data_IF_839973574531
#
_entry.id   IF_839973574531
#
_cell.length_a   1.000
_cell.length_b   1.000
_cell.length_c   1.000
_cell.angle_alpha   90.00
_cell.angle_beta   90.00
_cell.angle_gamma   90.00
#
_symmetry.space_group_name_H-M   'P 1'
#
loop_
_entity.id
_entity.type
_entity.pdbx_description
1 polymer ?
#
# COMPACT_ATOMS: atom_id res chain seq x y z
N UNK A 1 24.31 -21.93 -4.11
CA UNK A 1 23.25 -21.18 -5.45
C UNK A 1 22.93 -22.65 -5.92
N UNK A 2 21.49 -22.57 -6.31
CA UNK A 2 20.83 -23.91 -6.84
C UNK A 2 21.44 -23.93 -8.49
N UNK A 3 21.72 -25.25 -8.40
CA UNK A 3 21.50 -25.36 -9.96
C UNK A 3 20.74 -25.00 -10.69
N UNK A 4 21.06 -25.61 -12.10
CA UNK A 4 19.55 -24.83 -13.23
C UNK A 4 18.34 -25.96 -13.03
N UNK A 5 18.42 -27.27 -12.70
CA UNK A 5 17.64 -28.12 -12.38
C UNK A 5 16.54 -27.72 -11.10
N UNK A 6 17.54 -27.62 -9.90
CA UNK A 6 17.03 -27.45 -8.89
C UNK A 6 16.15 -25.94 -9.39
N UNK A 7 16.78 -25.53 -9.69
CA UNK A 7 16.05 -23.97 -9.58
C UNK A 7 14.42 -23.59 -10.69
N UNK A 8 14.59 -24.49 -11.77
CA UNK A 8 13.24 -25.00 -12.20
C UNK A 8 12.18 -25.59 -11.42
N UNK A 9 12.75 -26.75 -11.05
CA UNK A 9 11.81 -27.45 -9.95
C UNK A 9 11.22 -26.66 -9.22
N UNK A 10 11.90 -25.83 -8.07
CA UNK A 10 11.47 -25.16 -7.00
C UNK A 10 10.69 -24.13 -7.65
N UNK A 11 10.99 -23.34 -8.96
CA UNK A 11 9.95 -22.24 -9.86
C UNK A 11 8.66 -23.00 -10.03
N UNK A 12 8.64 -24.11 -10.61
CA UNK A 12 7.23 -25.04 -10.82
C UNK A 12 6.57 -25.49 -9.56
N UNK A 13 7.39 -25.83 -8.48
CA UNK A 13 6.49 -26.22 -7.09
C UNK A 13 6.03 -24.79 -6.46
N UNK A 14 6.51 -23.54 -6.44
CA UNK A 14 6.17 -22.47 -6.11
C UNK A 14 4.83 -21.62 -6.71
N UNK A 15 5.16 -21.97 -7.79
CA UNK A 15 3.75 -21.39 -8.98
C UNK A 15 2.59 -22.45 -8.80
N UNK A 16 3.33 -24.07 -8.62
CA UNK A 16 1.83 -24.82 -8.55
C UNK A 16 0.85 -24.29 -7.11
N UNK A 17 1.70 -24.35 -6.23
CA UNK A 17 1.57 -23.76 -4.64
C UNK A 17 1.10 -22.56 -4.67
N UNK A 18 1.26 -21.61 -5.07
CA UNK A 18 0.54 -20.64 -5.39
C UNK A 18 -1.07 -20.31 -6.21
N UNK A 19 -1.15 -20.95 -7.33
CA UNK A 19 -1.90 -21.64 -7.72
C UNK A 19 -3.51 -22.42 -6.95
N UNK A 20 -2.61 -23.07 -5.79
CA UNK A 20 -3.56 -25.09 -5.42
C UNK A 20 -3.78 -24.06 -3.87
N UNK A 21 -2.54 -23.66 -3.47
CA UNK A 21 -3.11 -23.43 -2.04
C UNK A 21 -2.84 -24.73 -1.18
N UNK A 22 -2.18 -26.41 -2.34
CA UNK A 22 -2.29 -27.20 -1.88
C UNK A 22 -0.79 -28.30 -1.81
N UNK A 23 -0.37 -29.02 -0.62
CA UNK A 23 1.04 -29.38 -0.62
C UNK A 23 1.62 -30.16 -1.87
N UNK A 24 2.41 -30.07 -3.00
CA UNK A 24 2.26 -30.65 -4.35
C UNK A 24 3.41 -31.57 -4.32
N UNK A 25 2.93 -32.58 -5.04
CA UNK A 25 3.70 -34.01 -5.44
C UNK A 25 4.64 -33.66 -6.20
N UNK A 26 5.41 -34.61 -6.51
CA UNK A 26 6.62 -34.95 -7.31
C UNK A 26 6.05 -35.30 -8.61
N UNK A 27 5.04 -35.88 -8.69
CA UNK A 27 4.06 -36.26 -9.60
C UNK A 27 3.49 -34.82 -10.83
N UNK A 28 3.15 -33.99 -10.18
CA UNK A 28 2.74 -33.28 -10.92
C UNK A 28 3.08 -32.29 -11.26
N UNK A 29 4.86 -32.32 -10.07
CA UNK A 29 5.47 -31.40 -11.27
C UNK A 29 6.51 -32.24 -12.13
N UNK A 30 6.57 -33.49 -12.50
CA UNK A 30 7.30 -33.77 -13.47
C UNK A 30 6.66 -34.05 -14.83
N UNK A 31 5.45 -33.34 -14.62
CA UNK A 31 4.31 -33.26 -15.59
C UNK A 31 3.81 -31.66 -16.04
N UNK A 32 4.62 -30.54 -15.67
CA UNK A 32 4.61 -29.60 -15.69
C UNK A 32 5.57 -29.27 -16.69
N UNK A 33 5.14 -27.93 -17.79
CA UNK A 33 5.91 -27.76 -19.09
C UNK A 33 7.40 -27.62 -18.91
N UNK A 34 8.17 -27.89 -19.65
CA UNK A 34 9.69 -27.70 -19.23
C UNK A 34 10.45 -28.42 -18.60
N UNK A 35 9.87 -29.42 -17.80
CA UNK A 35 10.33 -30.77 -16.48
C UNK A 35 10.26 -31.38 -17.58
N UNK A 36 12.06 -32.10 -17.99
CA UNK A 36 11.96 -33.24 -18.59
C UNK A 36 12.65 -34.48 -17.88
N UNK A 37 12.30 -34.51 -16.57
CA UNK A 37 12.40 -35.68 -15.49
C UNK A 37 11.40 -36.49 -15.02
N UNK A 38 11.76 -37.59 -14.80
CA UNK A 38 11.26 -38.45 -13.96
C UNK A 38 10.45 -38.04 -12.57
N UNK A 39 9.69 -39.00 -12.34
CA UNK A 39 8.37 -37.99 -10.69
C UNK A 39 9.69 -38.12 -10.23
N UNK A 40 10.24 -39.80 -10.11
CA UNK A 40 11.37 -40.09 -9.11
C UNK A 40 12.95 -38.82 -8.84
N UNK A 41 13.07 -38.34 -10.17
CA UNK A 41 14.31 -37.76 -10.06
C UNK A 41 13.83 -36.44 -9.38
N UNK A 42 12.62 -35.18 -9.97
CA UNK A 42 12.03 -34.66 -9.23
C UNK A 42 11.79 -34.49 -7.27
N UNK A 43 11.71 -35.74 -7.23
CA UNK A 43 11.62 -36.49 -6.09
C UNK A 43 12.76 -35.99 -5.01
N UNK A 44 13.75 -36.43 -5.82
CA UNK A 44 14.92 -36.42 -4.48
C UNK A 44 15.53 -35.04 -5.22
N UNK A 45 15.08 -34.41 -6.04
CA UNK A 45 15.06 -33.14 -5.92
C UNK A 45 14.79 -32.12 -5.07
N UNK A 46 13.48 -32.14 -4.70
CA UNK A 46 12.49 -32.09 -3.50
C UNK A 46 12.78 -31.95 -2.61
N UNK A 47 13.05 -33.62 -2.31
CA UNK A 47 14.32 -33.22 -1.03
C UNK A 47 15.41 -32.53 -0.24
N UNK A 48 16.41 -32.38 -1.71
CA UNK A 48 17.20 -31.20 -1.57
C UNK A 48 17.23 -29.97 -1.39
N UNK A 49 16.15 -29.74 -2.13
CA UNK A 49 15.92 -28.52 -1.37
C UNK A 49 15.08 -27.86 -0.34
N UNK A 50 14.42 -29.39 0.40
CA UNK A 50 13.79 -29.53 1.84
C UNK A 50 15.17 -28.99 2.58
N UNK A 51 15.44 -29.81 1.98
CA UNK A 51 17.34 -29.96 3.46
C UNK A 51 17.95 -28.99 2.89
N UNK A 52 17.82 -28.19 1.96
CA UNK A 52 18.21 -26.69 1.56
C UNK A 52 17.78 -25.75 2.47
N UNK A 53 16.54 -25.64 2.90
CA UNK A 53 15.45 -25.13 3.50
C UNK A 53 15.12 -24.12 2.47
N UNK A 54 14.41 -24.65 1.40
CA UNK A 54 13.62 -23.54 0.22
C UNK A 54 12.40 -24.54 0.21
N UNK A 55 12.13 -25.85 0.34
CA UNK A 55 10.71 -26.18 0.63
C UNK A 55 10.42 -26.99 2.39
N UNK A 56 9.12 -27.11 2.27
CA UNK A 56 9.12 -28.15 4.18
C UNK A 56 7.58 -29.08 3.24
N UNK A 57 8.23 -29.50 4.50
CA UNK A 57 7.01 -30.68 4.23
C UNK A 57 6.17 -30.94 5.66
N UNK A 58 4.51 -30.42 5.21
CA UNK A 58 3.86 -30.26 6.79
C UNK A 58 3.57 -31.58 7.40
N UNK A 59 3.60 -32.74 6.47
CA UNK A 59 3.38 -33.72 7.17
C UNK A 59 4.06 -35.10 6.34
N UNK A 60 4.26 -36.31 7.29
CA UNK A 60 5.06 -37.46 6.24
C UNK A 60 4.66 -37.77 5.14
N UNK A 61 3.27 -37.51 4.82
CA UNK A 61 2.47 -38.28 3.89
C UNK A 61 2.20 -37.06 2.93
N UNK A 62 2.27 -35.90 3.09
CA UNK A 62 1.93 -34.95 2.34
C UNK A 62 3.07 -34.39 1.03
N UNK A 63 2.61 -33.60 -0.01
CA UNK A 63 3.53 -33.27 -0.50
C UNK A 63 4.52 -31.70 0.17
N UNK A 64 5.06 -31.00 -0.35
CA UNK A 64 5.77 -30.08 -0.15
C UNK A 64 5.00 -28.68 -0.54
N UNK A 65 5.29 -27.62 0.43
CA UNK A 65 5.01 -26.10 0.50
C UNK A 65 6.17 -25.47 0.14
N UNK A 66 6.38 -24.33 -0.48
CA UNK A 66 7.62 -23.48 -0.38
C UNK A 66 7.82 -22.36 1.06
N UNK A 67 8.87 -22.39 0.98
CA UNK A 67 8.99 -21.57 2.61
C UNK A 67 9.66 -19.79 2.33
N UNK A 68 9.64 -19.22 2.99
CA UNK A 68 10.12 -18.09 2.52
C UNK A 68 11.51 -17.26 1.63
N UNK A 69 12.32 -18.60 2.04
CA UNK A 69 12.99 -18.65 1.67
C UNK A 69 13.05 -18.94 -0.03
N UNK A 70 12.23 -20.33 -0.13
CA UNK A 70 11.44 -20.38 -1.74
C UNK A 70 10.97 -19.60 -2.35
N UNK A 71 10.11 -18.58 -1.57
CA UNK A 71 9.12 -18.05 -2.08
C UNK A 71 10.15 -16.66 -2.61
N UNK A 72 11.39 -16.05 -1.60
CA UNK A 72 11.96 -15.43 -2.11
C UNK A 72 12.80 -15.53 -3.29
N UNK A 73 13.71 -16.84 -3.81
CA UNK A 73 14.51 -17.27 -4.88
C UNK A 73 13.25 -17.01 -5.62
N UNK A 74 12.35 -17.66 -5.90
CA UNK A 74 10.75 -17.42 -7.09
C UNK A 74 10.92 -15.90 -7.42
N UNK A 75 11.06 -15.10 -6.22
CA UNK A 75 10.28 -13.72 -6.74
C UNK A 75 11.93 -13.27 -7.35
N UNK A 76 13.10 -13.41 -6.92
CA UNK A 76 14.29 -12.62 -7.55
C UNK A 76 14.37 -13.15 -8.83
N UNK A 77 14.06 -14.18 -9.34
CA UNK A 77 14.18 -14.92 -10.95
C UNK A 77 13.22 -14.24 -11.18
N UNK A 78 11.88 -14.34 -11.28
CA UNK A 78 10.81 -13.08 -11.83
C UNK A 78 11.47 -11.87 -12.04
N UNK A 79 12.19 -11.44 -11.33
CA UNK A 79 12.35 -9.90 -11.58
C UNK A 79 13.04 -9.77 -12.50
N UNK A 80 14.28 -10.91 -12.84
CA UNK A 80 15.29 -10.77 -14.09
C UNK A 80 14.45 -11.10 -15.09
N UNK A 81 12.94 -11.65 -15.18
CA UNK A 81 12.24 -11.72 -16.42
C UNK A 81 11.18 -10.45 -16.16
N UNK A 82 11.78 -9.10 -17.30
CA UNK A 82 10.55 -8.16 -17.28
C UNK A 82 9.45 -8.75 -17.76
N UNK A 83 8.28 -8.87 -17.07
CA UNK A 83 7.05 -8.57 -17.83
C UNK A 83 6.50 -7.79 -18.52
N UNK A 84 6.40 -7.87 -19.60
CA UNK A 84 5.88 -6.38 -20.54
C UNK A 84 4.25 -6.51 -20.52
N UNK A 85 3.98 -5.37 -20.05
CA UNK A 85 2.12 -5.27 -20.28
C UNK A 85 2.03 -5.89 -21.54
N UNK A 86 0.80 -6.48 -21.86
CA UNK A 86 0.60 -6.70 -23.27
C UNK A 86 -0.25 -5.19 -24.05
N UNK A 87 -0.47 -5.44 -25.41
CA UNK A 87 -1.03 -4.12 -25.54
C UNK A 87 -2.33 -3.58 -25.53
N UNK A 88 -2.78 -4.55 -24.91
CA UNK A 88 -4.27 -4.08 -24.18
C UNK A 88 -4.12 -3.85 -23.22
N UNK A 89 -3.51 -3.92 -22.02
CA UNK A 89 -3.07 -3.33 -21.00
C UNK A 89 -2.65 -2.61 -20.40
N UNK A 90 -1.60 -1.98 -21.90
CA UNK A 90 -0.69 -1.06 -22.15
C UNK A 90 -1.66 0.42 -22.32
N UNK A 91 -2.51 0.10 -23.87
CA UNK A 91 -3.96 0.99 -23.82
C UNK A 91 -4.73 1.42 -22.87
N UNK A 92 -5.02 0.68 -22.10
CA UNK A 92 -5.81 0.76 -20.91
C UNK A 92 -5.40 1.57 -19.76
N UNK A 93 -3.85 1.26 -19.81
CA UNK A 93 -3.33 2.44 -18.56
C UNK A 93 -2.97 3.48 -19.14
N UNK A 94 -2.61 3.66 -20.34
CA UNK A 94 -2.43 5.05 -21.22
C UNK A 94 -4.43 5.64 -21.32
N UNK A 95 -5.20 5.30 -21.54
CA UNK A 95 -6.49 5.85 -21.32
C UNK A 95 -6.94 6.16 -20.09
N UNK A 96 -6.72 5.55 -19.08
CA UNK A 96 -6.88 6.00 -18.03
C UNK A 96 -6.47 7.16 -17.43
N UNK A 97 -5.08 7.40 -17.77
CA UNK A 97 -4.36 8.60 -17.10
C UNK A 97 -4.35 9.55 -18.35
N UNK A 98 -5.04 9.25 -19.42
CA UNK A 98 -5.72 10.62 -20.65
C UNK A 98 -6.77 11.13 -19.90
N UNK A 99 -7.43 10.13 -19.76
CA UNK A 99 -8.90 10.58 -18.75
C UNK A 99 -8.79 11.28 -17.40
N UNK A 100 -8.02 10.70 -16.34
CA UNK A 100 -7.97 11.21 -15.21
C UNK A 100 -7.72 12.85 -15.20
N UNK A 101 -8.61 13.26 -14.97
CA UNK A 101 -8.33 14.45 -14.64
C UNK A 101 -10.12 14.88 -13.49
N UNK A 102 -9.68 14.89 -12.32
CA UNK A 102 -10.19 14.76 -10.90
C UNK A 102 -9.27 15.52 -9.96
N UNK A 103 -9.79 15.31 -8.90
CA UNK A 103 -9.29 15.28 -7.96
C UNK A 103 -8.34 14.09 -7.33
N UNK A 104 -7.11 14.64 -6.71
CA UNK A 104 -6.41 14.07 -5.99
C UNK A 104 -6.97 12.27 -5.48
N UNK A 105 -7.61 12.38 -4.72
CA UNK A 105 -8.29 11.45 -3.89
C UNK A 105 -9.65 10.15 -4.94
N UNK A 106 -9.94 10.58 -5.70
CA UNK A 106 -10.78 10.19 -6.66
C UNK A 106 -9.65 9.21 -7.67
N UNK A 107 -8.62 10.31 -8.17
CA UNK A 107 -7.62 9.60 -9.26
C UNK A 107 -6.94 8.23 -8.52
N UNK A 108 -6.95 7.80 -7.12
CA UNK A 108 -6.12 7.59 -6.02
C UNK A 108 -6.58 6.17 -5.97
N UNK A 109 -8.43 6.57 -5.62
CA UNK A 109 -8.98 5.51 -5.90
C UNK A 109 -9.26 4.70 -6.91
N UNK A 110 -9.07 5.41 -7.95
CA UNK A 110 -9.64 5.01 -9.50
C UNK A 110 -8.52 3.73 -9.83
N UNK A 111 -7.07 4.56 -9.41
CA UNK A 111 -5.89 3.52 -9.12
C UNK A 111 -6.30 2.57 -8.57
N UNK A 112 -6.16 2.42 -7.48
CA UNK A 112 -6.55 1.19 -7.28
C UNK A 112 -7.16 0.23 -7.59
N UNK A 113 -8.13 0.49 -8.12
CA UNK A 113 -9.41 -0.64 -8.73
C UNK A 113 -8.70 -0.58 -10.30
N UNK A 114 -8.31 0.31 -10.96
CA UNK A 114 -7.06 -0.39 -12.09
C UNK A 114 -6.09 -1.08 -12.12
N UNK A 115 -5.62 -1.24 -10.73
CA UNK A 115 -4.47 -2.07 -10.72
C UNK A 115 -5.15 -3.50 -10.11
N UNK A 116 -6.01 -3.43 -9.84
CA UNK A 116 -6.60 -4.72 -9.03
C UNK A 116 -7.34 -5.35 -10.73
N UNK A 117 -7.90 -4.66 -11.71
CA UNK A 117 -8.79 -5.25 -12.41
C UNK A 117 -7.04 -5.76 -13.52
N UNK A 118 -6.24 -4.75 -13.51
CA UNK A 118 -5.11 -6.10 -14.39
C UNK A 118 -4.42 -6.89 -13.62
N UNK A 119 -4.66 -6.71 -12.54
CA UNK A 119 -3.83 -7.98 -12.46
C UNK A 119 -4.70 -9.03 -11.18
N UNK A 120 -6.19 -8.84 -10.94
CA UNK A 120 -6.74 -10.00 -10.35
C UNK A 120 -6.34 -10.09 -8.98
N UNK A 121 -5.45 -8.80 -8.58
CA UNK A 121 -5.06 -8.89 -7.03
C UNK A 121 -5.84 -8.15 -5.99
N UNK A 122 -5.82 -7.77 -4.85
CA UNK A 122 -6.16 -6.47 -4.06
C UNK A 122 -4.90 -5.85 -4.42
N UNK A 123 -5.22 -4.39 -4.64
CA UNK A 123 -4.26 -3.45 -5.09
C UNK A 123 -4.27 -2.19 -4.04
N UNK A 124 -3.02 -2.12 -3.25
CA UNK A 124 -3.30 -0.57 -1.98
C UNK A 124 -2.23 0.53 -3.15
N UNK A 125 -3.16 1.39 -2.91
CA UNK A 125 -2.09 2.97 -3.04
C UNK A 125 -2.12 3.71 -1.97
N UNK A 126 -0.83 4.41 -2.03
CA UNK A 126 -0.89 5.05 -0.82
C UNK A 126 -1.13 6.82 -1.75
N UNK A 127 -1.53 7.24 -0.82
CA UNK A 127 -1.38 8.78 -0.82
C UNK A 127 -0.17 9.48 -0.77
N UNK A 128 0.12 11.18 -1.54
CA UNK A 128 1.40 11.42 -0.85
C UNK A 128 0.93 11.95 0.44
N UNK A 129 1.71 12.37 1.36
CA UNK A 129 1.75 12.71 2.59
C UNK A 129 1.74 14.45 2.70
N UNK A 130 1.47 15.35 3.09
CA UNK A 130 1.54 16.33 3.62
C UNK A 130 2.33 16.83 4.17
N UNK A 131 3.24 16.34 4.70
CA UNK A 131 4.42 16.77 5.91
C UNK A 131 5.44 17.69 5.63
N UNK A 132 5.54 17.17 3.52
CA UNK A 132 6.80 18.03 2.84
C UNK A 132 6.38 19.26 2.07
N UNK A 133 5.04 18.83 1.91
CA UNK A 133 3.94 20.09 0.70
C UNK A 133 3.96 21.44 1.48
N UNK A 134 4.35 22.39 0.32
CA UNK A 134 3.77 23.66 1.01
C UNK A 134 2.11 23.59 0.64
N UNK A 135 1.59 24.70 1.52
CA UNK A 135 0.74 25.48 2.02
C UNK A 135 0.53 26.28 0.27
N UNK A 136 -0.37 26.27 -0.91
CA UNK A 136 -0.88 26.95 -1.99
C UNK A 136 -1.54 27.88 -1.10
N UNK A 137 -2.67 27.69 -1.09
CA UNK A 137 -3.75 28.34 0.03
C UNK A 137 -4.19 27.67 0.85
N UNK A 138 -5.13 28.91 1.49
CA UNK A 138 -5.79 28.46 2.81
C UNK A 138 -7.08 29.51 3.11
N UNK A 139 -8.09 28.80 3.23
CA UNK A 139 -9.27 29.37 3.40
C UNK A 139 -10.12 29.09 4.78
N UNK A 140 -10.79 30.05 5.25
CA UNK A 140 -12.31 29.66 6.68
C UNK A 140 -13.09 30.06 6.05
N UNK A 141 -14.08 28.80 5.81
CA UNK A 141 -15.99 29.46 5.60
C UNK A 141 -16.11 29.13 7.06
N UNK A 142 -17.30 29.83 7.06
CA UNK A 142 -18.04 30.16 8.17
C UNK A 142 -19.21 28.75 8.19
N UNK A 143 -19.25 27.91 9.05
CA UNK A 143 -20.02 27.04 9.17
C UNK A 143 -21.44 27.43 9.95
N UNK A 144 -21.38 27.72 11.25
CA UNK A 144 -21.64 27.95 12.16
C UNK A 144 -21.26 28.90 13.02
N UNK A 145 -22.50 29.51 14.11
CA UNK A 145 -21.56 30.83 15.06
C UNK A 145 -20.10 30.37 16.04
N UNK A 146 -20.28 28.99 16.34
CA UNK A 146 -18.79 28.71 16.57
C UNK A 146 -18.13 27.38 15.84
N UNK A 147 -18.37 27.09 14.82
CA UNK A 147 -17.54 26.12 13.57
C UNK A 147 -16.94 26.77 12.56
N UNK A 148 -15.89 26.67 12.40
CA UNK A 148 -15.32 26.93 11.02
C UNK A 148 -14.91 25.71 10.75
N UNK A 149 -15.03 25.91 8.90
CA UNK A 149 -14.17 25.15 7.80
C UNK A 149 -12.80 25.58 7.75
N UNK A 150 -11.58 24.88 8.35
CA UNK A 150 -10.13 25.15 7.21
C UNK A 150 -10.10 24.24 6.57
N UNK A 151 -10.15 25.16 5.02
CA UNK A 151 -9.83 24.16 3.60
C UNK A 151 -7.86 24.87 3.57
N UNK A 152 -7.01 23.65 3.23
CA UNK A 152 -5.68 24.09 2.75
C UNK A 152 -5.44 23.20 1.75
N UNK A 153 -5.08 23.91 0.58
CA UNK A 153 -4.43 23.48 -0.50
C UNK A 153 -3.17 23.09 -0.57
N UNK A 154 -2.58 22.06 -1.16
CA UNK A 154 -1.17 21.97 -0.81
C UNK A 154 -0.61 21.92 -1.98
N UNK A 155 0.48 21.67 -2.38
CA UNK A 155 1.87 22.01 -3.80
C UNK A 155 1.73 20.81 -4.36
N UNK A 156 1.02 19.55 -3.63
CA UNK A 156 1.07 18.32 -4.37
C UNK A 156 -0.41 17.60 -4.27
N UNK A 157 -1.30 18.65 -4.53
CA UNK A 157 -2.87 18.55 -5.06
C UNK A 157 -3.67 17.97 -3.97
N UNK A 158 -2.68 17.75 -2.42
CA UNK A 158 -4.08 17.57 -0.98
C UNK A 158 -4.77 18.54 -1.24
N UNK A 159 -5.91 18.11 -0.45
CA UNK A 159 -6.81 19.37 0.26
C UNK A 159 -6.87 18.80 1.54
N UNK A 160 -6.50 20.09 2.53
CA UNK A 160 -6.78 19.56 3.64
C UNK A 160 -8.51 20.42 3.97
N UNK A 161 -9.14 19.17 5.01
CA UNK A 161 -10.34 20.19 5.56
C UNK A 161 -10.23 19.60 7.25
N UNK A 162 -10.47 20.47 8.23
CA UNK A 162 -10.85 20.62 8.89
C UNK A 162 -11.30 21.41 9.97
N UNK A 163 -12.39 20.83 10.79
CA UNK A 163 -13.42 21.52 11.35
C UNK A 163 -12.57 22.04 12.76
N UNK A 164 -12.63 23.15 13.09
CA UNK A 164 -12.08 24.21 14.29
C UNK A 164 -13.54 24.73 15.02
N UNK A 165 -13.49 24.37 16.76
CA UNK A 165 -14.33 24.99 17.54
C UNK A 165 -14.01 25.90 18.34
N UNK A 166 -15.10 27.33 18.58
CA UNK A 166 -14.46 28.19 19.21
C UNK A 166 -15.24 28.41 19.93
N UNK A 167 -14.80 29.18 21.21
CA UNK A 167 -15.94 29.54 22.43
C UNK A 167 -16.43 30.51 22.40
N UNK A 168 -15.73 31.45 21.46
CA UNK A 168 -16.76 32.88 21.01
C UNK A 168 -17.49 32.78 20.07
N UNK A 169 -18.89 33.49 19.89
CA UNK A 169 -19.44 33.57 18.96
C UNK A 169 -18.83 34.33 17.33
N UNK A 170 -18.64 33.66 16.35
CA UNK A 170 -17.87 34.38 15.51
C UNK A 170 -19.15 35.20 14.72
N UNK A 171 -18.54 36.25 13.92
CA UNK A 171 -19.12 36.92 12.69
C UNK A 171 -18.39 36.76 11.59
N UNK A 172 -19.31 36.65 10.47
CA UNK A 172 -18.90 36.39 9.18
C UNK A 172 -17.31 37.16 8.71
N UNK A 173 -17.50 38.75 9.16
CA UNK A 173 -16.64 39.65 9.04
C UNK A 173 -15.26 39.05 9.54
N UNK A 174 -15.40 38.82 10.85
CA UNK A 174 -14.39 37.95 11.99
C UNK A 174 -13.46 36.74 11.54
N UNK A 175 -14.25 35.94 10.58
CA UNK A 175 -14.17 34.80 9.76
C UNK A 175 -13.43 35.06 8.64
N UNK A 176 -13.79 36.02 7.77
CA UNK A 176 -13.01 36.46 6.94
C UNK A 176 -11.34 37.57 7.13
N UNK A 177 -11.62 38.18 7.91
CA UNK A 177 -9.71 38.56 8.50
C UNK A 177 -9.27 37.45 9.06
N UNK A 178 -9.65 37.10 9.74
CA UNK A 178 -8.86 35.82 10.54
C UNK A 178 -8.53 35.20 9.18
N UNK A 179 -9.16 34.46 8.26
CA UNK A 179 -8.66 33.66 7.13
C UNK A 179 -7.79 34.77 6.11
N UNK A 180 -7.27 35.69 6.16
CA UNK A 180 -6.59 36.43 5.30
C UNK A 180 -5.40 36.85 5.74
N UNK A 181 -5.68 36.89 7.31
CA UNK A 181 -4.09 36.84 8.28
C UNK A 181 -3.51 35.32 8.00
N UNK A 182 -3.95 34.09 7.92
CA UNK A 182 -3.65 33.30 7.84
C UNK A 182 -3.39 33.19 6.65
N UNK A 183 -4.07 33.52 5.71
CA UNK A 183 -3.45 32.80 4.28
C UNK A 183 -1.95 33.36 4.03
N UNK A 184 -1.57 35.00 4.37
CA UNK A 184 -0.30 35.70 4.60
C UNK A 184 0.73 35.19 5.08
N UNK A 185 0.36 34.35 6.40
CA UNK A 185 1.07 33.98 7.55
C UNK A 185 1.46 32.46 7.39
N UNK A 186 0.47 31.59 6.30
CA UNK A 186 1.16 30.47 5.85
C UNK A 186 1.55 29.43 4.50
N UNK A 187 1.16 30.60 3.88
CA UNK A 187 1.31 30.45 2.32
C UNK A 187 2.68 30.11 2.02
N UNK A 188 2.71 29.16 1.24
CA UNK A 188 4.72 28.54 0.91
C UNK A 188 5.11 28.00 1.78
N UNK A 189 4.48 27.56 2.84
CA UNK A 189 5.23 26.83 4.16
C UNK A 189 4.67 25.61 4.34
N UNK A 190 5.59 24.98 4.32
CA UNK A 190 5.01 23.45 4.83
C UNK A 190 4.37 23.11 6.62
N UNK A 191 3.51 22.29 6.22
CA UNK A 191 2.87 21.82 7.99
C UNK A 191 4.30 21.89 9.16
N UNK A 192 5.31 21.27 9.01
CA UNK A 192 6.40 21.21 9.56
C UNK A 192 6.49 22.85 10.51
N UNK A 193 6.84 23.70 9.18
CA UNK A 193 7.48 24.66 9.53
C UNK A 193 6.57 25.43 10.14
N UNK A 194 5.20 25.36 10.37
CA UNK A 194 4.34 25.97 11.18
C UNK A 194 4.23 25.56 12.89
N UNK A 195 5.47 25.12 13.05
CA UNK A 195 5.59 24.13 14.84
C UNK A 195 5.77 25.42 15.42
N UNK A 196 6.20 26.75 15.18
CA UNK A 196 5.94 28.38 15.72
C UNK A 196 4.74 28.93 14.75
N UNK A 197 3.88 29.49 16.29
CA UNK A 197 2.68 30.63 15.41
C UNK A 197 3.33 31.39 14.87
N UNK A 198 3.26 31.71 12.98
CA UNK A 198 3.39 32.08 12.35
C UNK A 198 3.08 33.97 12.94
N UNK A 199 4.58 34.95 12.65
CA UNK A 199 4.20 36.27 13.08
C UNK A 199 2.77 36.93 12.45
N UNK A 200 2.46 37.67 12.67
CA UNK A 200 1.14 38.49 12.41
C UNK A 200 -0.31 37.88 12.80
N UNK A 201 -0.47 36.29 13.31
CA UNK A 201 -1.95 35.62 14.13
C UNK A 201 -1.55 35.68 15.06
N UNK A 202 -0.22 35.67 15.93
CA UNK A 202 -0.33 35.47 17.37
C UNK A 202 -1.37 35.97 18.33
N UNK A 203 -1.74 37.53 17.97
CA UNK A 203 -3.16 37.83 18.72
C UNK A 203 -4.80 37.15 18.36
N UNK A 204 -4.50 36.36 17.44
CA UNK A 204 -5.41 35.79 16.59
C UNK A 204 -6.09 34.32 17.40
N UNK A 205 -6.84 34.19 17.68
CA UNK A 205 -7.15 32.84 18.32
C UNK A 205 -7.99 31.85 17.49
N UNK A 206 -8.68 32.40 16.18
CA UNK A 206 -9.51 32.06 15.15
C UNK A 206 -8.43 31.11 14.32
N UNK A 207 -7.43 32.41 13.37
CA UNK A 207 -6.22 31.72 13.14
C UNK A 207 -5.54 30.85 13.98
N UNK A 208 -4.94 30.90 15.11
CA UNK A 208 -4.06 30.19 15.71
C UNK A 208 -4.93 28.58 15.88
N UNK A 209 -6.48 28.48 16.51
CA UNK A 209 -6.81 27.78 16.12
C UNK A 209 -6.91 26.63 14.25
N UNK A 210 -6.82 27.21 13.43
CA UNK A 210 -6.60 27.05 12.71
C UNK A 210 -4.96 26.41 12.16
N UNK A 211 -4.46 27.02 12.54
CA UNK A 211 -2.79 26.56 12.41
C UNK A 211 -2.43 25.00 13.16
N UNK A 212 -3.47 25.26 14.50
CA UNK A 212 -3.11 23.86 15.22
C UNK A 212 -3.82 22.67 14.29
N UNK A 213 -5.33 23.07 14.19
CA UNK A 213 -6.03 22.14 13.22
C UNK A 213 -5.34 21.55 12.02
N UNK A 214 -4.77 22.30 11.46
CA UNK A 214 -3.45 21.95 10.33
C UNK A 214 -2.63 21.22 10.49
N UNK A 215 -1.81 21.66 11.67
CA UNK A 215 -0.65 20.97 12.43
C UNK A 215 -1.00 18.87 12.92
N UNK A 216 -2.24 19.24 13.26
CA UNK A 216 -3.25 17.94 14.16
C UNK A 216 -3.43 17.14 12.57
N UNK A 217 -3.44 17.84 11.20
CA UNK A 217 -3.63 16.86 10.59
C UNK A 217 -2.70 16.17 9.86
N UNK A 218 -1.32 16.30 10.39
CA UNK A 218 -0.37 15.29 10.20
C UNK A 218 -0.26 14.25 9.53
N UNK A 219 0.69 13.94 8.95
CA UNK A 219 1.48 12.29 8.62
C UNK A 219 1.47 11.43 8.20
N UNK A 220 -0.59 11.16 8.37
CA UNK A 220 -0.89 9.39 7.86
C UNK A 220 -1.39 10.04 6.33
N UNK A 221 -0.44 9.20 5.68
CA UNK A 221 -0.88 9.48 4.15
C UNK A 221 -2.09 8.35 4.18
N UNK A 222 -2.74 9.04 3.05
CA UNK A 222 -4.38 8.27 2.59
C UNK A 222 -3.97 6.85 2.24
N UNK A 223 -4.63 5.61 2.49
CA UNK A 223 -4.65 4.51 2.08
C UNK A 223 -5.72 4.51 1.27
N UNK A 224 -5.82 3.94 -0.23
CA UNK A 224 -7.05 3.24 -0.60
C UNK A 224 -6.70 1.89 -1.62
N UNK A 225 -7.79 1.05 -1.16
CA UNK A 225 -7.49 0.12 -1.08
C UNK A 225 -8.87 -0.50 -2.08
N UNK A 226 -8.41 -0.96 -3.84
CA UNK A 226 -8.97 -1.67 -4.68
C UNK A 226 -8.87 -3.39 -4.39
N UNK A 227 -10.06 -4.08 -4.57
CA UNK A 227 -10.19 -5.71 -4.95
C UNK A 227 -10.12 -6.07 -3.59
N UNK A 228 -10.53 -5.66 -2.29
CA UNK A 228 -10.14 -5.96 -0.96
C UNK A 228 -11.40 -7.68 -0.75
N UNK A 229 -12.40 -7.88 -1.99
CA UNK A 229 -12.77 -8.93 -1.90
C UNK A 229 -12.43 -9.93 -2.62
N UNK A 230 -10.81 -9.70 -3.43
CA UNK A 230 -10.35 -10.73 -4.09
C UNK A 230 -9.36 -11.62 -3.04
N UNK A 231 -9.04 -10.78 -1.41
CA UNK A 231 -8.42 -11.62 -0.59
C UNK A 231 -8.97 -12.92 -0.22
N UNK A 232 -10.60 -12.89 -0.13
CA UNK A 232 -11.75 -13.73 0.34
C UNK A 232 -11.17 -15.14 -1.00
N UNK A 233 -10.90 -14.85 -2.11
CA UNK A 233 -10.48 -15.52 -2.94
C UNK A 233 -9.16 -16.44 -3.22
N UNK A 234 -8.25 -15.16 -2.60
CA UNK A 234 -7.08 -15.70 -2.42
C UNK A 234 -6.42 -17.24 -1.25
N UNK A 235 -7.51 -16.74 -0.58
CA UNK A 235 -6.79 -17.60 0.63
C UNK A 235 -8.35 -18.79 1.31
N UNK A 236 -8.15 -20.26 1.29
CA UNK A 236 -9.00 -20.99 1.89
C UNK A 236 -9.77 -21.03 3.44
N UNK A 237 -8.84 -20.71 4.09
CA UNK A 237 -8.86 -20.08 5.50
C UNK A 237 -9.68 -19.08 5.69
N UNK A 238 -10.92 -18.80 6.67
CA UNK A 238 -11.98 -17.88 6.58
C UNK A 238 -10.94 -17.05 7.70
N UNK A 239 -9.96 -17.65 8.19
CA UNK A 239 -9.20 -17.10 9.91
C UNK A 239 -8.16 -15.97 9.02
N UNK A 240 -7.58 -16.54 8.03
CA UNK A 240 -6.79 -15.97 7.23
C UNK A 240 -7.29 -14.57 6.30
N UNK A 241 -8.17 -14.80 5.87
CA UNK A 241 -9.09 -13.67 5.31
C UNK A 241 -9.23 -12.69 5.83
N UNK A 242 -9.81 -13.43 7.63
CA UNK A 242 -10.22 -12.19 8.45
C UNK A 242 -9.14 -11.21 8.39
N UNK A 243 -7.90 -11.65 9.09
CA UNK A 243 -6.51 -11.42 9.73
C UNK A 243 -6.09 -10.19 8.20
N UNK A 244 -5.77 -10.28 6.85
CA UNK A 244 -5.47 -9.67 6.35
C UNK A 244 -6.31 -8.57 5.80
N UNK A 245 -7.79 -8.88 6.15
CA UNK A 245 -9.12 -7.65 5.69
C UNK A 245 -8.54 -6.44 7.37
N UNK A 246 -8.47 -7.34 8.10
CA UNK A 246 -7.92 -6.71 9.62
C UNK A 246 -6.80 -5.45 9.75
N UNK A 247 -5.58 -6.48 9.12
CA UNK A 247 -4.55 -5.58 8.32
C UNK A 247 -4.72 -4.10 7.57
N UNK A 248 -5.43 -4.56 6.54
CA UNK A 248 -5.93 -3.43 4.98
C UNK A 248 -6.79 -2.28 6.17
N UNK A 249 -7.59 -2.58 6.60
CA UNK A 249 -8.39 -1.66 7.56
C UNK A 249 -7.27 -0.59 8.59
N UNK A 250 -6.34 -0.78 8.76
CA UNK A 250 -5.45 -0.32 9.41
C UNK A 250 -4.81 0.48 9.02
N UNK A 251 -4.71 1.42 8.65
CA UNK A 251 -4.31 2.36 7.14
C UNK A 251 -2.83 2.88 7.62
N UNK A 252 -2.23 3.13 8.96
CA UNK A 252 -0.96 3.03 9.83
C UNK A 252 -0.15 2.33 9.66
N UNK A 253 -0.68 0.65 10.00
CA UNK A 253 0.01 -0.10 9.30
C UNK A 253 0.20 -0.84 8.32
N UNK A 254 -0.48 -0.16 7.07
CA UNK A 254 -0.30 -0.45 5.85
C UNK A 254 0.83 0.23 5.31
N UNK A 255 0.90 2.00 5.71
CA UNK A 255 1.57 2.88 5.11
C UNK A 255 2.64 2.79 5.70
N UNK A 256 3.10 2.16 7.16
CA UNK A 256 4.66 1.64 7.95
C UNK A 256 4.93 0.81 6.51
N UNK A 257 4.32 -0.26 6.65
CA UNK A 257 4.64 -1.34 6.05
C UNK A 257 5.53 -1.38 4.52
N UNK A 258 4.43 -0.32 4.04
CA UNK A 258 5.04 -0.08 2.21
C UNK A 258 6.07 0.57 2.63
N UNK A 259 6.39 2.08 3.50
CA UNK A 259 7.51 2.79 3.62
C UNK A 259 8.55 1.56 3.71
N UNK A 260 8.53 0.49 4.79
CA UNK A 260 9.93 0.17 5.53
C UNK A 260 10.12 -0.75 4.08
N UNK A 261 8.96 -1.41 3.32
CA UNK A 261 9.48 -2.58 1.86
C UNK A 261 10.35 -1.50 1.13
N UNK A 262 9.83 -0.14 0.63
CA UNK A 262 10.68 0.71 0.11
C UNK A 262 11.94 0.79 0.49
N UNK A 263 12.11 1.92 1.82
CA UNK A 263 13.40 2.30 2.32
C UNK A 263 14.69 1.08 2.20
N UNK A 264 13.83 -0.72 2.69
CA UNK A 264 14.71 -1.24 2.33
C UNK A 264 15.46 -1.75 0.38
N UNK A 265 15.31 -1.19 -0.61
CA UNK A 265 14.77 -1.27 -1.49
C UNK A 265 14.25 -2.26 -2.08
N UNK A 266 13.57 -3.09 -1.33
CA UNK A 266 12.66 -4.26 -1.27
C UNK A 266 11.22 -3.95 -2.34
N UNK A 267 10.68 -4.52 -3.16
CA UNK A 267 9.65 -4.77 -4.31
C UNK A 267 8.94 -5.57 -3.42
N UNK A 268 9.20 -6.37 -3.10
CA UNK A 268 7.89 -7.53 -2.52
C UNK A 268 8.46 -7.55 -1.06
N UNK A 269 8.14 -7.87 -0.04
CA UNK A 269 8.04 -8.74 1.26
C UNK A 269 7.08 -9.95 1.63
N UNK A 270 8.03 -10.78 1.70
CA UNK A 270 7.80 -12.39 2.27
C UNK A 270 7.28 -12.69 3.48
N UNK A 271 6.54 -13.25 4.18
CA UNK A 271 6.49 -13.78 5.40
C UNK A 271 6.89 -12.86 6.63
N UNK A 272 7.39 -13.36 7.38
CA UNK A 272 8.46 -12.82 8.25
C UNK A 272 9.56 -11.23 8.00
N UNK A 273 9.31 -11.01 6.79
CA UNK A 273 9.36 -9.59 6.30
C UNK A 273 9.04 -8.33 6.51
N UNK A 274 7.46 -9.08 6.28
CA UNK A 274 6.77 -7.80 6.29
C UNK A 274 6.71 -7.21 7.49
N UNK A 275 7.37 -8.24 8.98
CA UNK A 275 7.24 -7.06 10.05
C UNK A 275 5.92 -7.05 10.72
N UNK A 276 4.82 -7.82 10.06
CA UNK A 276 3.51 -7.97 10.52
C UNK A 276 3.41 -8.96 11.09
N UNK A 277 3.28 -9.03 12.44
CA UNK A 277 2.82 -10.36 12.81
C UNK A 277 1.98 -11.72 12.32
N UNK A 278 0.49 -10.91 12.07
CA UNK A 278 -0.74 -11.09 11.70
C UNK A 278 -0.36 -11.73 10.11
N UNK A 279 0.40 -10.66 9.32
CA UNK A 279 1.01 -11.47 7.81
C UNK A 279 2.27 -12.51 7.58
N UNK A 280 3.03 -13.04 8.77
CA UNK A 280 3.98 -13.85 8.99
C UNK A 280 3.36 -15.40 8.71
N UNK A 281 2.18 -15.44 8.82
CA UNK A 281 2.02 -16.72 8.58
C UNK A 281 1.00 -17.01 7.50
N UNK A 282 0.79 -15.76 6.83
CA UNK A 282 0.10 -15.77 5.32
C UNK A 282 0.80 -16.13 4.04
N UNK A 283 1.74 -16.37 3.99
CA UNK A 283 2.40 -16.51 3.18
C UNK A 283 2.76 -18.41 2.55
#
# INVERSE_FOLDING_TARGET
MLDDRKAVILSAVVQEYIETAQPVGSGRISDAPGIDVSSATVRNEMVALEEAGYLAQPHTSAGRVPTDKGYRFFVDRLRSERPVLDRADQGTVIDFFARAHGELESMLTDTSALLTDLTDWTAVVVGPTVDDATIRSVQLVDLASHHVLVVAVMSNGVIEKRTVEVESELTHEMVEDAGRRLATAVEGRTLRELGEPPGGIADDPLALAAVDALRAAGSVAEVFVGGASRVASAFEAVERVRDVLAVLEQQIVVVSLITDVLERGQRVAIGEETGVDTLADCA
#
